data_IF_402036882143
#
_entry.id   IF_402036882143
#
_cell.length_a   1.000
_cell.length_b   1.000
_cell.length_c   1.000
_cell.angle_alpha   90.00
_cell.angle_beta   90.00
_cell.angle_gamma   90.00
#
_symmetry.space_group_name_H-M   'P 1'
#
loop_
_entity.id
_entity.type
_entity.pdbx_description
1 polymer ?
#
# COMPACT_ATOMS: atom_id res chain seq x y z
N UNK A 1 -24.48 14.05 -13.17
CA UNK A 1 -24.19 13.16 -12.71
C UNK A 1 -23.01 14.14 -12.57
N UNK A 2 -22.11 13.15 -11.18
CA UNK A 2 -20.88 14.21 -10.86
C UNK A 2 -19.90 12.75 -10.18
N UNK A 3 -18.63 13.03 -10.36
CA UNK A 3 -17.44 12.07 -9.37
C UNK A 3 -16.64 12.84 -8.14
N UNK A 4 -16.26 12.05 -7.88
CA UNK A 4 -15.65 12.92 -6.58
C UNK A 4 -13.91 13.62 -7.31
N UNK A 5 -14.14 14.80 -6.52
CA UNK A 5 -13.17 15.88 -6.55
C UNK A 5 -11.76 15.36 -6.02
N UNK A 6 -10.80 14.92 -7.04
CA UNK A 6 -9.57 14.32 -6.12
C UNK A 6 -8.58 15.47 -6.15
N UNK A 7 -9.01 17.22 -6.51
CA UNK A 7 -7.88 17.89 -5.76
C UNK A 7 -8.14 18.33 -4.31
N UNK A 8 -9.42 18.39 -3.57
CA UNK A 8 -9.75 18.57 -2.69
C UNK A 8 -9.65 17.65 -1.62
N UNK A 9 -9.90 16.38 -1.87
CA UNK A 9 -9.95 15.61 -1.02
C UNK A 9 -8.25 15.22 -0.32
N UNK A 10 -7.93 15.16 0.84
CA UNK A 10 -7.08 14.44 1.52
C UNK A 10 -6.71 13.22 1.76
N UNK A 11 -5.84 12.40 2.02
CA UNK A 11 -5.67 10.69 2.45
C UNK A 11 -6.10 10.65 3.78
N UNK A 12 -7.19 10.11 4.18
CA UNK A 12 -8.00 9.91 5.31
C UNK A 12 -9.33 10.33 5.38
N UNK A 13 -9.30 11.52 4.88
CA UNK A 13 -10.92 11.95 4.53
C UNK A 13 -11.79 10.79 4.44
N UNK A 14 -12.76 10.90 5.09
CA UNK A 14 -14.23 10.02 5.13
C UNK A 14 -15.20 10.46 4.12
N UNK A 15 -15.79 9.25 3.10
CA UNK A 15 -16.38 9.94 1.97
C UNK A 15 -17.59 8.98 2.56
N UNK A 16 -18.65 10.11 2.79
CA UNK A 16 -20.41 9.67 2.98
C UNK A 16 -20.89 9.78 1.51
N UNK A 17 -21.93 8.81 1.65
CA UNK A 17 -22.69 8.67 0.00
C UNK A 17 -23.58 8.11 0.13
N UNK A 18 -24.54 8.48 -0.74
CA UNK A 18 -26.10 7.38 -1.01
C UNK A 18 -25.40 6.70 -1.81
N UNK A 19 -26.15 5.73 -1.72
CA UNK A 19 -25.56 4.51 -2.74
C UNK A 19 -27.27 3.79 -3.19
N UNK A 20 -27.40 3.02 -4.26
CA UNK A 20 -28.45 2.84 -4.64
C UNK A 20 -29.53 1.32 -4.76
N UNK A 21 -28.15 0.49 -3.64
CA UNK A 21 -28.28 -0.36 -3.14
C UNK A 21 -29.63 -0.65 -2.39
N UNK A 22 -30.53 -1.87 -2.61
CA UNK A 22 -31.54 -2.07 -1.62
C UNK A 22 -31.48 -1.79 -0.49
N UNK A 23 -30.09 -2.18 0.52
CA UNK A 23 -29.51 -1.64 1.81
C UNK A 23 -29.12 -0.48 1.74
N UNK A 24 -29.43 0.27 0.68
CA UNK A 24 -29.54 1.68 1.00
C UNK A 24 -30.76 2.74 1.28
N UNK A 25 -31.45 2.28 1.04
CA UNK A 25 -33.55 2.45 1.25
C UNK A 25 -33.24 2.69 2.42
N UNK A 26 -33.02 1.19 3.13
CA UNK A 26 -33.18 1.05 4.30
C UNK A 26 -32.51 1.66 5.53
N UNK A 27 -31.24 1.83 5.39
CA UNK A 27 -30.40 2.72 6.14
C UNK A 27 -30.97 3.79 6.20
N UNK A 28 -31.09 4.82 5.20
CA UNK A 28 -31.65 6.24 4.79
C UNK A 28 -32.84 6.28 5.53
N UNK A 29 -33.81 5.28 5.66
CA UNK A 29 -35.26 5.75 6.12
C UNK A 29 -35.12 5.22 7.29
N UNK A 30 -34.58 4.28 7.97
CA UNK A 30 -34.17 4.12 9.37
C UNK A 30 -33.53 5.36 10.43
N UNK A 31 -31.75 5.80 9.62
CA UNK A 31 -31.62 6.82 9.99
C UNK A 31 -32.14 8.40 9.93
N UNK A 32 -32.97 8.60 9.32
CA UNK A 32 -33.46 9.89 8.37
C UNK A 32 -32.31 10.46 8.30
N UNK A 33 -31.64 9.78 7.00
CA UNK A 33 -30.31 10.43 6.74
C UNK A 33 -30.38 10.40 4.97
N UNK A 34 -29.85 11.47 4.05
CA UNK A 34 -29.22 11.67 3.07
C UNK A 34 -28.53 10.24 2.77
N UNK A 35 -27.55 9.78 3.80
CA UNK A 35 -26.24 9.31 3.63
C UNK A 35 -26.23 7.53 3.91
N UNK A 36 -25.81 6.96 3.29
CA UNK A 36 -26.13 5.25 3.85
C UNK A 36 -24.74 4.59 3.23
N UNK A 37 -23.85 5.18 2.82
CA UNK A 37 -22.29 4.86 2.83
C UNK A 37 -21.53 5.79 3.13
N UNK A 38 -20.31 4.87 3.50
CA UNK A 38 -18.81 5.09 4.38
C UNK A 38 -17.10 4.82 3.31
N UNK A 39 -16.35 5.17 3.23
CA UNK A 39 -16.02 5.05 2.22
C UNK A 39 -14.10 5.54 3.30
N UNK A 40 -12.90 4.90 3.28
CA UNK A 40 -12.22 5.50 3.43
C UNK A 40 -11.07 6.47 2.47
N UNK A 41 -10.71 7.56 1.96
CA UNK A 41 -9.87 7.66 1.34
C UNK A 41 -8.22 7.68 1.85
N UNK A 42 -7.46 6.67 0.95
CA UNK A 42 -6.83 5.68 1.57
C UNK A 42 -5.31 6.11 0.41
N UNK A 43 -5.47 6.68 -0.76
CA UNK A 43 -4.40 7.54 -1.70
C UNK A 43 -4.93 8.17 -2.88
N UNK A 44 -4.49 9.17 -3.61
CA UNK A 44 -4.80 9.64 -4.49
C UNK A 44 -5.76 8.45 -5.35
N UNK A 45 -6.78 9.06 -5.69
CA UNK A 45 -7.80 8.08 -6.46
C UNK A 45 -8.34 6.77 -6.00
N UNK A 46 -8.22 6.70 -4.69
CA UNK A 46 -8.41 5.38 -3.80
C UNK A 46 -8.88 5.55 -2.91
N UNK A 47 -10.01 4.50 -2.79
CA UNK A 47 -10.61 4.70 -1.36
C UNK A 47 -11.08 2.81 -0.91
N UNK A 48 -10.94 2.62 0.37
CA UNK A 48 -11.20 1.49 1.03
C UNK A 48 -12.65 1.46 1.06
N UNK A 49 -13.62 0.86 1.02
CA UNK A 49 -15.13 0.85 1.73
C UNK A 49 -15.15 -0.99 1.45
N UNK A 50 -16.45 -1.32 2.67
CA UNK A 50 -16.70 -2.46 2.49
C UNK A 50 -18.38 -2.43 1.74
N UNK A 51 -18.64 -3.35 1.40
CA UNK A 51 -19.94 -3.40 0.58
C UNK A 51 -20.38 -4.96 0.18
N UNK A 52 -21.60 -5.17 -0.11
CA UNK A 52 -21.54 -7.15 -0.29
C UNK A 52 -20.59 -7.76 -1.28
N UNK A 53 -19.81 -7.04 -1.80
CA UNK A 53 -18.50 -7.82 -2.18
C UNK A 53 -17.21 -7.81 -1.31
N UNK A 54 -17.76 -7.81 -0.09
CA UNK A 54 -16.83 -7.59 1.15
C UNK A 54 -15.84 -6.47 1.38
N UNK A 55 -14.95 -6.14 1.80
CA UNK A 55 -14.05 -4.76 1.92
C UNK A 55 -13.51 -4.85 0.45
N UNK A 56 -13.17 -3.87 -0.12
CA UNK A 56 -12.63 -3.43 -1.23
C UNK A 56 -11.89 -1.78 -1.66
N UNK A 57 -10.58 -2.27 -2.39
CA UNK A 57 -10.22 -1.19 -2.58
C UNK A 57 -10.93 -0.64 -4.39
N UNK A 58 -11.24 0.81 -4.38
CA UNK A 58 -12.18 1.25 -5.50
C UNK A 58 -11.27 2.21 -5.78
N UNK A 59 -11.57 2.33 -7.30
CA UNK A 59 -11.20 3.67 -8.12
C UNK A 59 -12.07 5.29 -8.11
N UNK A 60 -11.54 5.67 -7.17
CA UNK A 60 -12.43 7.49 -7.18
C UNK A 60 -13.05 7.49 -8.57
N UNK A 61 -12.11 7.59 -9.73
CA UNK A 61 -12.20 8.04 -11.29
C UNK A 61 -13.76 7.35 -11.73
N UNK A 62 -13.55 6.08 -11.12
CA UNK A 62 -14.96 5.16 -12.05
C UNK A 62 -16.07 5.32 -10.70
N UNK A 63 -16.29 5.74 -9.76
CA UNK A 63 -17.16 6.18 -9.06
C UNK A 63 -18.01 7.45 -9.49
N UNK A 64 -18.88 7.37 -10.62
CA UNK A 64 -19.90 7.98 -11.00
C UNK A 64 -21.25 8.12 -9.95
N UNK A 65 -21.89 9.02 -9.53
CA UNK A 65 -22.62 9.28 -9.05
C UNK A 65 -23.54 10.29 -9.71
N UNK A 66 -25.01 9.88 -9.52
CA UNK A 66 -26.42 10.33 -10.04
C UNK A 66 -26.43 11.96 -9.41
N UNK A 67 -26.66 12.67 -9.85
CA UNK A 67 -27.16 13.80 -9.57
C UNK A 67 -28.17 13.65 -7.66
N UNK A 68 -28.96 13.01 -7.89
CA UNK A 68 -29.74 12.85 -6.32
C UNK A 68 -28.58 12.66 -5.54
N UNK A 69 -28.09 11.61 -5.78
CA UNK A 69 -26.68 11.21 -4.69
C UNK A 69 -26.06 12.10 -3.48
N UNK A 70 -26.62 12.10 -2.37
CA UNK A 70 -25.64 12.89 -1.84
C UNK A 70 -24.10 12.37 -1.44
N UNK A 71 -23.43 13.19 -2.10
CA UNK A 71 -21.67 13.26 -1.54
C UNK A 71 -21.31 13.92 -0.90
N UNK A 72 -20.64 13.38 0.50
CA UNK A 72 -20.09 14.42 1.13
C UNK A 72 -18.56 13.87 1.88
N UNK A 73 -17.26 14.26 1.94
CA UNK A 73 -15.88 14.16 2.60
C UNK A 73 -16.14 14.98 3.96
N UNK A 74 -15.67 14.35 4.55
CA UNK A 74 -15.60 14.31 6.34
C UNK A 74 -13.79 14.58 6.68
N UNK A 75 -13.48 15.65 7.05
CA UNK A 75 -11.83 15.10 7.38
C UNK A 75 -11.90 15.59 9.22
N UNK A 76 -10.84 15.33 9.79
CA UNK A 76 -10.84 15.32 10.39
C UNK A 76 -10.35 16.64 11.36
N UNK A 77 -11.01 17.48 12.62
CA UNK A 77 -10.60 19.10 13.15
C UNK A 77 -8.85 18.21 13.69
N UNK A 78 -8.28 19.68 13.36
CA UNK A 78 -6.70 19.78 13.86
C UNK A 78 -5.96 19.09 13.09
N UNK A 79 -6.53 18.27 11.88
CA UNK A 79 -5.41 17.66 11.16
C UNK A 79 -5.17 16.12 12.00
N UNK A 80 -4.14 14.87 11.10
CA UNK A 80 -3.27 13.99 11.29
C UNK A 80 -2.41 14.01 11.07
N UNK A 81 -1.65 13.51 12.37
CA UNK A 81 -0.32 12.90 12.26
C UNK A 81 0.03 11.90 10.82
N UNK A 82 1.12 12.23 10.10
CA UNK A 82 1.79 11.66 8.89
C UNK A 82 1.41 9.82 9.34
N UNK A 83 2.23 9.64 10.69
CA UNK A 83 2.06 8.48 11.11
C UNK A 83 0.56 7.79 11.22
N UNK A 84 -0.39 8.68 11.96
CA UNK A 84 -2.12 8.40 12.12
C UNK A 84 -2.45 8.27 10.61
N UNK A 85 -2.32 8.83 10.04
CA UNK A 85 -3.06 9.12 8.63
C UNK A 85 -2.24 7.57 7.93
N UNK A 86 -1.06 6.42 7.61
CA UNK A 86 -0.38 5.63 7.46
C UNK A 86 -1.41 4.43 8.73
N UNK A 87 -1.11 4.58 9.44
CA UNK A 87 -1.74 4.07 10.59
C UNK A 87 -3.59 3.61 10.39
N UNK A 88 -4.21 4.28 9.88
CA UNK A 88 -5.57 4.26 9.57
C UNK A 88 -5.60 3.50 7.93
N UNK A 89 -4.58 4.28 7.38
CA UNK A 89 -4.42 3.46 6.01
C UNK A 89 -4.62 2.20 5.86
N UNK A 90 -3.04 1.94 6.59
CA UNK A 90 -2.46 0.49 7.17
C UNK A 90 -3.99 -0.28 7.52
N UNK A 91 -4.50 -0.30 8.67
CA UNK A 91 -5.34 -1.30 9.25
C UNK A 91 -7.14 -0.96 7.91
N UNK A 92 -7.69 -0.12 7.44
CA UNK A 92 -8.35 -0.17 6.32
C UNK A 92 -7.85 -0.92 4.81
N UNK A 93 -6.86 -0.69 4.85
CA UNK A 93 -5.57 -2.17 3.56
C UNK A 93 -6.12 -3.51 4.54
N UNK A 94 -5.37 -3.25 5.52
CA UNK A 94 -5.78 -4.84 6.01
C UNK A 94 -7.02 -5.63 5.57
N UNK A 95 -7.89 -4.73 6.23
CA UNK A 95 -9.31 -5.60 5.92
C UNK A 95 -10.02 -5.86 4.82
N UNK A 96 -9.04 -5.66 3.74
CA UNK A 96 -9.82 -6.01 2.11
C UNK A 96 -9.72 -7.52 2.07
N UNK A 97 -10.67 -8.17 1.52
CA UNK A 97 -11.42 -9.21 1.52
C UNK A 97 -12.36 -9.59 2.51
N UNK A 98 -12.33 -8.77 3.48
CA UNK A 98 -13.33 -9.06 5.06
C UNK A 98 -14.80 -9.32 4.33
N UNK A 99 -15.27 -10.15 4.62
CA UNK A 99 -16.59 -10.71 4.09
C UNK A 99 -17.48 -9.52 4.94
N UNK A 100 -18.81 -9.17 4.41
CA UNK A 100 -20.09 -7.94 4.52
C UNK A 100 -20.97 -8.41 5.42
N UNK A 101 -21.27 -7.19 6.47
CA UNK A 101 -22.50 -7.79 7.20
C UNK A 101 -23.74 -7.42 6.98
N UNK A 102 -24.88 -7.77 6.07
CA UNK A 102 -25.82 -7.19 5.77
C UNK A 102 -26.80 -6.86 7.36
N UNK A 103 -26.77 -8.08 7.69
CA UNK A 103 -27.29 -8.19 8.62
C UNK A 103 -27.06 -7.28 10.00
N UNK A 104 -25.67 -7.28 10.45
CA UNK A 104 -25.47 -5.86 10.91
C UNK A 104 -25.52 -4.73 10.89
N UNK A 105 -25.21 -4.39 9.59
CA UNK A 105 -25.14 -3.46 9.08
C UNK A 105 -26.85 -2.42 9.60
N UNK A 106 -27.75 -3.17 8.88
CA UNK A 106 -29.20 -2.74 9.21
C UNK A 106 -29.67 -3.35 10.71
N UNK A 107 -28.75 -3.78 11.26
CA UNK A 107 -29.40 -3.89 12.37
C UNK A 107 -28.95 -2.43 13.56
N UNK A 108 -27.57 -2.34 13.38
CA UNK A 108 -26.69 -1.28 13.42
C UNK A 108 -28.09 0.07 13.48
N UNK A 109 -28.60 0.30 12.21
CA UNK A 109 -29.24 1.25 11.59
C UNK A 109 -30.63 1.37 12.35
N UNK A 110 -31.72 0.48 12.69
CA UNK A 110 -32.63 -0.07 13.18
C UNK A 110 -32.78 -0.63 14.67
N UNK A 111 -31.68 -0.47 15.72
CA UNK A 111 -31.91 -1.25 17.04
C UNK A 111 -30.29 -1.37 17.94
N UNK A 112 -29.46 -0.54 17.05
CA UNK A 112 -27.63 -0.31 17.88
C UNK A 112 -27.32 -1.85 18.21
N UNK A 113 -26.49 -1.16 19.49
CA UNK A 113 -25.38 -2.47 19.86
C UNK A 113 -26.04 -4.07 19.84
N UNK A 114 -25.71 -4.60 19.07
CA UNK A 114 -25.77 -6.37 19.29
C UNK A 114 -24.61 -7.01 20.49
N UNK A 115 -25.84 -8.01 20.87
CA UNK A 115 -24.96 -8.88 22.39
C UNK A 115 -23.30 -9.39 21.71
N UNK A 116 -23.31 -9.94 20.39
CA UNK A 116 -22.37 -10.75 19.41
C UNK A 116 -21.67 -9.76 18.43
N UNK A 117 -20.55 -9.64 18.38
CA UNK A 117 -19.85 -8.93 17.58
C UNK A 117 -19.19 -10.33 16.76
N UNK A 118 -19.39 -9.92 15.21
CA UNK A 118 -18.93 -10.66 14.25
C UNK A 118 -17.50 -9.75 13.68
N UNK A 119 -16.72 -10.38 12.99
CA UNK A 119 -15.31 -10.25 12.39
C UNK A 119 -15.86 -9.73 10.90
N UNK A 120 -16.96 -9.89 10.33
CA UNK A 120 -17.25 -9.21 8.95
C UNK A 120 -17.24 -7.71 9.71
N UNK A 121 -17.27 -7.24 8.67
CA UNK A 121 -17.48 -5.73 8.23
C UNK A 121 -18.74 -4.62 7.70
N UNK A 122 -19.01 -3.62 7.23
CA UNK A 122 -20.04 -2.95 6.60
C UNK A 122 -19.30 -1.35 6.62
N UNK A 123 -19.25 -0.69 6.25
CA UNK A 123 -18.71 0.58 5.22
C UNK A 123 -18.50 1.32 6.74
N UNK A 124 -19.57 2.02 7.80
CA UNK A 124 -19.42 2.87 9.14
C UNK A 124 -18.79 2.17 9.80
N UNK A 125 -18.83 0.96 10.21
CA UNK A 125 -17.99 0.05 10.89
C UNK A 125 -16.28 0.26 10.85
N UNK A 126 -16.02 -0.29 9.24
CA UNK A 126 -14.84 -0.06 8.88
C UNK A 126 -13.94 1.20 9.14
N UNK A 127 -15.12 2.10 8.82
CA UNK A 127 -13.91 3.99 8.54
C UNK A 127 -14.27 4.35 10.03
N UNK A 128 -15.04 3.88 11.38
CA UNK A 128 -15.16 4.01 12.56
C UNK A 128 -13.64 3.27 13.47
N UNK A 129 -13.75 2.33 12.56
CA UNK A 129 -12.65 1.28 13.00
C UNK A 129 -11.02 1.77 12.84
N UNK A 130 -11.00 2.10 12.09
CA UNK A 130 -9.79 2.89 11.36
C UNK A 130 -9.32 4.18 12.36
N UNK A 131 -9.95 4.66 12.39
CA UNK A 131 -9.83 5.86 13.06
C UNK A 131 -9.22 5.10 14.60
N UNK A 132 -10.31 4.60 15.17
CA UNK A 132 -10.35 4.03 16.40
C UNK A 132 -8.67 2.92 16.30
N UNK A 133 -8.58 2.25 15.58
CA UNK A 133 -6.69 1.90 15.75
C UNK A 133 -5.79 2.99 16.43
N UNK A 134 -6.25 4.45 15.60
CA UNK A 134 -4.93 5.11 16.72
C UNK A 134 -5.45 6.11 17.68
N UNK A 135 -6.65 5.15 18.08
CA UNK A 135 -7.12 6.32 19.13
C UNK A 135 -8.34 7.29 19.13
N UNK A 136 -8.78 7.84 17.99
CA UNK A 136 -9.30 8.61 18.01
C UNK A 136 -10.59 7.97 17.62
N UNK A 137 -11.81 8.12 18.68
CA UNK A 137 -12.99 8.12 18.62
C UNK A 137 -14.03 8.47 17.92
N UNK A 138 -14.11 8.88 16.70
CA UNK A 138 -15.28 9.16 15.93
C UNK A 138 -16.68 9.35 16.11
N UNK A 139 -17.08 8.19 16.99
CA UNK A 139 -18.47 8.06 17.65
C UNK A 139 -17.86 7.02 18.55
N UNK A 140 -19.09 7.06 19.84
CA UNK A 140 -19.07 6.04 20.73
C UNK A 140 -18.84 4.63 20.96
N UNK A 141 -19.43 3.62 19.62
CA UNK A 141 -19.27 2.47 19.34
C UNK A 141 -18.54 2.30 18.03
N UNK A 142 -17.13 1.90 17.38
CA UNK A 142 -16.76 2.35 16.30
C UNK A 142 -16.92 0.76 15.83
N UNK A 143 -17.68 -0.59 16.36
CA UNK A 143 -18.24 -1.72 16.29
C UNK A 143 -19.72 -1.40 15.68
N UNK A 144 -20.56 -0.64 16.19
CA UNK A 144 -22.12 -0.51 15.79
C UNK A 144 -21.76 1.05 15.86
N UNK A 145 -21.81 1.57 14.08
CA UNK A 145 -22.31 3.19 13.99
C UNK A 145 -22.84 3.20 12.65
N UNK A 146 -23.18 4.24 12.55
CA UNK A 146 -24.41 4.15 11.37
C UNK A 146 -23.37 5.27 10.58
N UNK A 147 -22.76 5.69 9.21
CA UNK A 147 -23.09 6.85 8.18
C UNK A 147 -23.49 8.22 8.82
N UNK A 148 -24.89 7.99 9.48
CA UNK A 148 -24.75 9.30 9.69
C UNK A 148 -24.26 10.12 11.01
N UNK A 149 -24.09 8.79 11.83
CA UNK A 149 -23.18 9.14 13.48
C UNK A 149 -22.00 9.50 13.09
N UNK A 150 -20.83 9.35 11.72
CA UNK A 150 -19.92 9.69 11.33
C UNK A 150 -20.22 11.37 10.74
N UNK A 151 -21.43 11.10 9.97
CA UNK A 151 -21.78 12.65 9.46
C UNK A 151 -21.70 13.90 10.70
N UNK A 152 -22.30 13.34 11.78
CA UNK A 152 -22.56 14.21 13.03
C UNK A 152 -21.86 14.39 14.36
N UNK A 153 -20.39 13.65 13.81
CA UNK A 153 -19.34 13.93 14.45
C UNK A 153 -18.88 14.90 15.00
N UNK A 154 -18.58 15.90 15.72
CA UNK A 154 -17.84 16.56 16.15
C UNK A 154 -16.91 16.99 15.84
N UNK A 155 -15.74 15.66 15.96
CA UNK A 155 -14.43 15.54 15.60
C UNK A 155 -14.10 16.15 14.21
N UNK A 156 -15.57 15.78 13.38
CA UNK A 156 -14.98 15.85 11.71
C UNK A 156 -15.67 17.39 11.67
N UNK A 157 -15.24 17.52 10.06
CA UNK A 157 -15.34 19.05 9.21
C UNK A 157 -15.87 18.67 8.08
N UNK A 158 -16.43 19.10 7.26
CA UNK A 158 -17.54 18.89 5.65
C UNK A 158 -15.94 19.35 4.64
N UNK A 159 -15.96 18.93 3.96
CA UNK A 159 -14.74 19.55 3.15
C UNK A 159 -15.50 20.07 2.14
N UNK A 160 -15.38 21.21 1.70
CA UNK A 160 -16.00 21.82 0.57
C UNK A 160 -15.49 21.80 -1.29
N UNK A 161 -16.59 21.75 -1.99
CA UNK A 161 -16.44 21.46 -3.27
C UNK A 161 -15.72 19.87 -3.91
N UNK A 162 -16.53 18.97 -3.00
CA UNK A 162 -15.78 17.63 -2.87
C UNK A 162 -16.60 16.68 -4.69
N UNK A 163 -16.81 17.32 -4.95
CA UNK A 163 -17.81 16.60 -6.80
C UNK A 163 -17.58 17.72 -7.65
N UNK A 164 -17.25 17.24 -8.58
CA UNK A 164 -16.83 17.84 -10.11
C UNK A 164 -18.14 17.07 -11.27
N UNK A 165 -18.79 17.84 -11.83
CA UNK A 165 -19.42 17.26 -12.78
C UNK A 165 -18.86 16.63 -13.98
N UNK A 166 -19.58 14.99 -14.01
CA UNK A 166 -19.11 14.11 -15.08
C UNK A 166 -20.36 14.17 -16.42
N UNK A 167 -19.71 14.00 -17.87
CA UNK A 167 -20.19 14.00 -18.97
C UNK A 167 -21.27 12.44 -18.76
N UNK A 168 -22.12 12.19 -19.56
CA UNK A 168 -22.24 10.87 -19.97
C UNK A 168 -20.90 10.16 -20.96
N UNK A 169 -20.63 11.07 -22.09
CA UNK A 169 -19.43 10.83 -22.67
C UNK A 169 -18.54 10.39 -21.88
N UNK A 170 -17.82 10.89 -21.07
CA UNK A 170 -16.53 10.75 -20.00
C UNK A 170 -17.04 9.80 -19.02
N UNK A 171 -17.94 9.11 -18.97
CA UNK A 171 -18.53 8.06 -17.56
C UNK A 171 -18.99 6.86 -19.07
N UNK A 172 -19.06 6.56 -20.10
CA UNK A 172 -19.20 5.68 -20.90
C UNK A 172 -17.45 5.36 -21.31
N UNK A 173 -16.48 6.50 -21.60
CA UNK A 173 -15.43 6.25 -21.80
C UNK A 173 -14.25 5.28 -20.34
N UNK A 174 -15.13 5.91 -19.33
CA UNK A 174 -14.65 4.70 -18.00
C UNK A 174 -15.00 3.87 -18.20
N UNK A 175 -16.11 2.77 -18.45
CA UNK A 175 -17.23 1.71 -18.50
C UNK A 175 -16.27 1.30 -19.79
N UNK A 176 -15.65 2.01 -20.97
CA UNK A 176 -14.95 0.72 -21.75
C UNK A 176 -13.52 1.07 -21.47
N UNK A 177 -12.73 1.63 -20.60
CA UNK A 177 -11.49 1.35 -20.12
C UNK A 177 -11.57 -0.02 -19.45
N UNK A 178 -11.02 -1.07 -19.21
CA UNK A 178 -10.29 -2.49 -18.74
C UNK A 178 -10.17 -2.26 -16.93
N UNK A 179 -11.03 -2.36 -16.29
CA UNK A 179 -11.36 -2.47 -14.80
C UNK A 179 -10.55 -2.67 -14.32
N UNK A 180 -8.83 -2.87 -14.35
CA UNK A 180 -8.02 -3.19 -13.51
C UNK A 180 -7.93 -3.71 -11.89
N UNK A 181 -8.84 -2.31 -11.03
CA UNK A 181 -9.42 -2.27 -9.69
C UNK A 181 -9.94 -3.50 -9.63
N UNK A 182 -11.28 -3.93 -10.75
CA UNK A 182 -12.11 -4.85 -10.14
C UNK A 182 -11.88 -6.06 -10.46
N UNK A 183 -10.80 -6.30 -11.68
CA UNK A 183 -9.59 -7.88 -11.51
C UNK A 183 -9.43 -8.26 -10.79
N UNK A 184 -8.21 -7.39 -9.75
CA UNK A 184 -8.11 -7.06 -8.29
C UNK A 184 -9.13 -7.87 -7.22
N UNK A 185 -10.07 -7.24 -7.61
CA UNK A 185 -11.06 -7.46 -6.10
C UNK A 185 -11.79 -8.81 -6.48
N UNK A 186 -11.58 -9.59 -8.11
CA UNK A 186 -12.22 -10.70 -8.46
C UNK A 186 -11.57 -11.70 -7.60
N UNK A 187 -9.83 -11.66 -7.79
CA UNK A 187 -9.00 -12.01 -7.91
C UNK A 187 -8.75 -12.82 -6.61
N UNK A 188 -8.64 -11.49 -5.19
CA UNK A 188 -8.44 -11.58 -4.22
C UNK A 188 -9.70 -12.27 -3.51
N UNK A 189 -10.90 -12.15 -3.87
CA UNK A 189 -12.50 -12.80 -3.66
C UNK A 189 -11.98 -14.43 -3.90
N UNK A 190 -11.32 -14.61 -5.12
CA UNK A 190 -11.44 -15.91 -5.64
C UNK A 190 -10.07 -16.81 -4.32
N UNK A 191 -9.25 -16.16 -4.04
CA UNK A 191 -8.16 -16.73 -2.68
C UNK A 191 -8.85 -16.54 -1.84
N UNK A 192 -9.29 -15.86 -1.53
CA UNK A 192 -10.19 -16.42 0.17
C UNK A 192 -11.35 -16.91 0.08
N UNK A 193 -12.44 -16.72 -0.94
CA UNK A 193 -13.23 -17.70 -0.98
C UNK A 193 -12.55 -19.33 -0.92
N UNK A 194 -11.51 -19.48 -1.75
CA UNK A 194 -11.00 -21.46 -1.71
C UNK A 194 -10.35 -21.40 -0.70
N UNK A 195 -9.81 -20.42 0.34
CA UNK A 195 -9.38 -20.57 1.53
C UNK A 195 -10.35 -20.62 2.88
N UNK A 196 -11.63 -20.00 2.55
CA UNK A 196 -12.49 -20.42 3.32
C UNK A 196 -13.21 -21.71 3.44
N UNK A 197 -12.78 -22.16 2.51
CA UNK A 197 -13.43 -23.57 2.54
C UNK A 197 -12.38 -24.57 3.27
N UNK A 198 -11.05 -24.53 3.69
CA UNK A 198 -10.33 -24.85 4.82
C UNK A 198 -10.76 -24.50 5.83
N UNK A 199 -11.08 -22.90 6.46
CA UNK A 199 -11.12 -22.34 7.29
C UNK A 199 -12.18 -21.19 7.28
N UNK A 200 -13.47 -21.21 7.18
CA UNK A 200 -14.66 -20.20 7.67
C UNK A 200 -13.92 -19.36 8.68
N UNK A 201 -13.12 -19.21 8.99
CA UNK A 201 -13.13 -18.23 10.38
C UNK A 201 -12.00 -17.40 9.32
N UNK A 202 -11.11 -17.31 8.07
CA UNK A 202 -10.52 -16.59 7.41
C UNK A 202 -11.30 -15.51 6.88
N UNK A 203 -10.73 -14.51 7.38
CA UNK A 203 -11.73 -13.09 6.50
C UNK A 203 -10.54 -12.33 5.37
N UNK A 204 -9.96 -12.42 5.97
CA UNK A 204 -8.49 -11.45 4.74
C UNK A 204 -6.98 -12.15 4.73
N UNK A 205 -5.97 -11.35 4.26
CA UNK A 205 -4.69 -12.61 4.05
C UNK A 205 -4.06 -12.35 5.35
N UNK A 206 -3.82 -11.82 6.63
CA UNK A 206 -3.51 -12.10 7.84
C UNK A 206 -3.97 -13.15 8.56
N UNK A 207 -5.59 -13.38 8.27
CA UNK A 207 -6.05 -14.71 8.96
C UNK A 207 -5.63 -15.92 8.09
N UNK A 208 -4.95 -15.61 6.80
CA UNK A 208 -4.59 -16.94 5.75
C UNK A 208 -3.15 -17.34 6.02
N UNK A 209 -2.32 -16.04 6.71
CA UNK A 209 -1.22 -15.88 6.83
C UNK A 209 -0.90 -16.66 8.23
N UNK A 210 -2.15 -15.95 8.91
CA UNK A 210 -2.25 -17.28 10.15
C UNK A 210 -2.77 -18.45 10.64
N UNK A 211 -3.23 -18.82 9.84
CA UNK A 211 -3.82 -19.73 9.79
C UNK A 211 -2.82 -20.90 8.89
N UNK A 212 -1.85 -20.31 8.12
CA UNK A 212 -0.99 -21.04 7.56
C UNK A 212 -0.01 -21.43 8.27
N UNK A 213 0.68 -20.65 9.23
CA UNK A 213 1.95 -20.45 10.50
C UNK A 213 0.99 -21.51 11.60
N UNK A 214 -0.17 -21.84 11.69
CA UNK A 214 -0.77 -22.84 12.49
C UNK A 214 -1.37 -24.40 11.30
N UNK A 215 -1.35 -23.89 10.58
CA UNK A 215 -1.76 -25.67 9.56
C UNK A 215 -0.99 -25.15 8.50
N UNK A 216 0.33 -25.58 8.51
CA UNK A 216 1.16 -25.79 7.70
C UNK A 216 1.08 -27.52 6.91
N UNK A 217 0.32 -27.97 6.55
CA UNK A 217 -0.33 -29.09 5.57
C UNK A 217 -1.03 -28.38 4.97
N UNK A 218 -1.86 -27.33 4.99
CA UNK A 218 -2.81 -26.37 4.22
C UNK A 218 -2.13 -25.54 3.17
N UNK A 219 -0.86 -25.77 3.42
CA UNK A 219 0.49 -24.72 2.24
C UNK A 219 0.61 -25.09 0.71
N UNK A 220 0.29 -26.42 0.41
CA UNK A 220 0.03 -26.50 -1.09
C UNK A 220 -1.44 -26.71 -1.58
N UNK A 221 -2.48 -26.47 -0.56
CA UNK A 221 -3.61 -26.18 -1.40
C UNK A 221 -3.65 -24.58 -1.52
N UNK A 222 -2.86 -23.81 -0.42
CA UNK A 222 -2.94 -22.70 -0.44
C UNK A 222 -2.50 -22.16 -1.57
N UNK A 223 -1.23 -22.88 -2.49
CA UNK A 223 -0.74 -22.48 -3.19
C UNK A 223 -1.46 -22.45 -4.43
N UNK A 224 -1.90 -23.48 -4.73
CA UNK A 224 -3.10 -24.01 -5.66
C UNK A 224 -4.01 -22.71 -5.89
N UNK A 225 -4.84 -22.22 -4.80
CA UNK A 225 -5.14 -21.09 -5.27
C UNK A 225 -4.91 -20.21 -5.70
N UNK A 226 -3.99 -19.61 -5.36
CA UNK A 226 -2.79 -18.65 -5.47
C UNK A 226 -2.53 -18.16 -6.88
N UNK A 227 -2.03 -19.79 -7.42
CA UNK A 227 -1.96 -19.76 -8.88
C UNK A 227 -3.23 -19.75 -9.83
N UNK A 228 -4.01 -20.49 -9.32
CA UNK A 228 -5.33 -20.74 -9.83
C UNK A 228 -6.48 -19.44 -10.38
N UNK A 229 -6.38 -18.16 -8.85
CA UNK A 229 -6.92 -17.01 -8.82
C UNK A 229 -6.56 -16.38 -9.94
N UNK A 230 -5.03 -16.35 -10.51
CA UNK A 230 -4.31 -15.44 -10.76
C UNK A 230 -3.46 -14.48 -10.43
N UNK A 231 -3.82 -14.46 -8.92
CA UNK A 231 -3.04 -13.25 -8.36
C UNK A 231 -1.75 -13.19 -8.08
N UNK A 232 -0.39 -14.23 -8.80
CA UNK A 232 0.46 -13.97 -8.69
C UNK A 232 0.75 -13.19 -10.06
N UNK A 233 -0.07 -13.45 -11.31
CA UNK A 233 0.25 -12.87 -12.60
C UNK A 233 -0.63 -11.65 -12.79
N UNK A 234 -1.47 -11.05 -12.36
CA UNK A 234 -2.46 -10.09 -12.44
C UNK A 234 -1.93 -8.81 -13.13
N UNK A 235 -0.29 -8.28 -12.16
CA UNK A 235 0.57 -7.62 -12.81
C UNK A 235 0.76 -7.36 -14.00
N UNK A 236 0.90 -8.52 -14.72
CA UNK A 236 1.28 -8.35 -16.01
C UNK A 236 0.25 -7.74 -17.07
N UNK A 237 -1.03 -7.71 -16.62
CA UNK A 237 -2.04 -6.62 -17.11
C UNK A 237 -1.64 -5.41 -17.01
N UNK A 238 -0.83 -4.67 -15.97
CA UNK A 238 -0.23 -3.18 -16.32
C UNK A 238 0.33 -3.13 -17.32
N UNK A 239 1.66 -4.05 -16.86
CA UNK A 239 2.42 -3.81 -18.00
C UNK A 239 2.38 -3.91 -19.23
N UNK A 240 1.38 -4.77 -19.53
CA UNK A 240 1.19 -4.99 -21.24
C UNK A 240 -0.06 -3.62 -21.48
N UNK A 241 -0.77 -3.39 -20.80
CA UNK A 241 -1.65 -2.45 -20.68
C UNK A 241 -1.03 -1.01 -21.24
N UNK A 242 0.18 -0.86 -19.65
CA UNK A 242 0.99 0.45 -20.23
C UNK A 242 2.30 0.39 -19.85
N UNK A 243 3.11 -0.17 -21.11
CA UNK A 243 4.41 -0.70 -21.46
C UNK A 243 5.59 1.03 -21.02
N UNK A 244 4.91 2.01 -21.35
CA UNK A 244 5.30 3.27 -21.40
C UNK A 244 5.81 3.68 -20.11
N UNK A 245 4.94 2.97 -18.93
CA UNK A 245 5.44 3.65 -17.44
C UNK A 245 6.19 3.51 -17.18
N UNK A 246 6.88 2.13 -18.43
CA UNK A 246 8.35 1.30 -17.95
C UNK A 246 9.73 1.46 -18.72
N UNK A 247 9.21 1.86 -19.01
CA UNK A 247 10.61 2.51 -20.75
C UNK A 247 10.30 4.07 -20.92
N UNK A 248 11.50 4.50 -20.79
CA UNK A 248 11.67 6.00 -21.05
C UNK A 248 11.14 6.42 -22.62
N UNK A 249 11.66 5.44 -23.95
CA UNK A 249 11.60 5.65 -25.07
C UNK A 249 10.48 5.70 -25.37
N UNK A 250 9.48 4.60 -24.62
CA UNK A 250 7.89 4.93 -24.90
C UNK A 250 7.18 5.77 -24.48
N UNK A 251 7.53 6.46 -23.25
CA UNK A 251 7.41 7.25 -22.45
C UNK A 251 7.08 8.52 -23.52
N UNK A 252 8.42 8.84 -23.93
CA UNK A 252 8.22 9.79 -24.49
C UNK A 252 7.51 9.78 -26.05
N UNK A 253 7.26 8.69 -26.42
CA UNK A 253 6.66 8.20 -27.90
C UNK A 253 4.87 8.58 -27.79
N UNK A 254 4.58 8.57 -26.37
CA UNK A 254 3.42 8.39 -26.02
C UNK A 254 2.96 10.06 -25.60
N UNK A 255 3.61 11.07 -25.63
CA UNK A 255 3.87 12.35 -25.00
C UNK A 255 2.93 12.77 -25.71
N UNK A 256 1.45 13.36 -24.87
CA UNK A 256 0.63 14.74 -24.59
C UNK A 256 1.44 15.42 -23.59
N UNK A 257 2.15 16.43 -23.98
CA UNK A 257 3.51 17.07 -22.32
C UNK A 257 3.06 17.50 -21.15
N UNK A 258 1.67 17.70 -20.99
CA UNK A 258 0.58 17.91 -19.92
C UNK A 258 0.62 17.13 -19.36
N UNK A 259 -0.54 15.84 -19.34
CA UNK A 259 -0.60 15.28 -18.72
C UNK A 259 0.48 13.81 -18.25
N UNK A 260 1.23 13.97 -19.28
CA UNK A 260 2.58 12.93 -18.80
C UNK A 260 3.49 14.04 -17.42
N UNK A 261 3.14 15.40 -17.35
CA UNK A 261 4.44 15.60 -16.41
C UNK A 261 3.31 15.81 -14.92
N UNK A 262 1.91 15.71 -15.09
CA UNK A 262 1.08 15.28 -13.71
C UNK A 262 1.57 13.87 -13.04
N UNK A 263 1.13 13.07 -14.30
CA UNK A 263 1.93 11.44 -14.25
C UNK A 263 2.89 11.00 -13.26
N UNK A 264 4.09 11.93 -14.36
CA UNK A 264 5.55 11.63 -13.41
C UNK A 264 5.62 11.86 -11.73
N UNK A 265 4.74 13.58 -11.96
CA UNK A 265 4.69 14.04 -10.50
C UNK A 265 4.13 12.93 -9.41
N UNK A 266 2.77 12.39 -9.68
CA UNK A 266 2.02 11.94 -9.29
C UNK A 266 3.31 10.72 -8.57
N UNK A 267 3.53 9.83 -9.68
CA UNK A 267 4.50 8.96 -9.04
C UNK A 267 5.77 9.40 -8.16
N UNK A 268 6.15 10.21 -8.31
CA UNK A 268 7.07 10.42 -7.40
C UNK A 268 6.48 11.01 -5.65
N UNK A 269 5.93 11.92 -6.12
CA UNK A 269 4.73 12.12 -4.56
C UNK A 269 4.49 11.03 -3.70
N UNK A 270 4.20 9.97 -4.08
CA UNK A 270 3.82 8.98 -3.69
C UNK A 270 4.86 8.61 -3.37
N UNK A 271 6.25 8.03 -3.37
CA UNK A 271 7.55 7.89 -2.70
C UNK A 271 7.78 8.81 -1.36
N UNK A 272 7.25 9.86 -1.86
CA UNK A 272 7.59 10.56 -0.64
C UNK A 272 6.41 10.43 0.71
N UNK A 273 5.50 9.91 0.57
CA UNK A 273 4.76 9.44 1.54
C UNK A 273 5.27 8.33 2.47
N UNK A 274 6.13 7.82 2.03
CA UNK A 274 7.18 6.28 2.93
C UNK A 274 7.27 5.55 2.05
N UNK A 275 7.84 4.61 2.52
CA UNK A 275 7.99 3.42 1.83
C UNK A 275 6.79 2.87 1.50
N UNK A 276 7.09 2.36 0.19
CA UNK A 276 5.91 2.01 -0.70
C UNK A 276 5.82 0.42 -0.37
N UNK A 277 4.33 0.18 -0.19
CA UNK A 277 3.79 -0.87 0.13
C UNK A 277 4.38 -2.63 -0.36
N UNK A 278 5.05 -2.07 -1.49
CA UNK A 278 5.53 -3.62 -2.53
C UNK A 278 6.85 -3.58 -1.49
N UNK A 279 7.31 -2.38 -1.12
CA UNK A 279 8.89 -2.97 -0.25
C UNK A 279 8.59 -3.65 1.17
N UNK A 280 7.77 -3.23 1.68
CA UNK A 280 6.87 -3.69 3.15
C UNK A 280 6.70 -5.04 2.96
N UNK A 281 5.88 -5.31 1.97
CA UNK A 281 5.47 -6.66 1.81
C UNK A 281 6.17 -7.67 1.88
N UNK A 282 7.21 -7.33 0.58
CA UNK A 282 8.60 -8.06 0.35
C UNK A 282 9.19 -8.08 1.47
N UNK A 283 10.01 -7.61 2.68
CA UNK A 283 9.99 -7.45 3.90
C UNK A 283 9.90 -8.44 4.54
N UNK A 284 7.99 -8.54 4.96
CA UNK A 284 7.31 -8.96 5.77
C UNK A 284 7.14 -10.67 5.11
N UNK A 285 6.94 -11.01 3.61
CA UNK A 285 7.14 -12.07 3.18
C UNK A 285 8.71 -13.41 3.57
N UNK A 286 9.27 -12.05 3.02
CA UNK A 286 10.57 -13.43 3.04
C UNK A 286 11.14 -13.11 4.66
N UNK A 287 10.42 -12.60 5.32
CA UNK A 287 10.62 -12.92 7.18
C UNK A 287 9.80 -14.15 7.10
N UNK A 288 8.40 -14.47 6.52
CA UNK A 288 7.62 -15.64 7.00
C UNK A 288 8.15 -16.68 6.23
N UNK A 289 8.47 -16.31 5.03
CA UNK A 289 9.41 -17.73 4.30
C UNK A 289 11.02 -18.15 5.10
N UNK A 290 11.51 -17.48 5.65
CA UNK A 290 12.45 -17.73 6.41
C UNK A 290 12.09 -18.63 7.64
N UNK A 291 10.60 -17.87 8.09
CA UNK A 291 10.61 -18.50 9.55
C UNK A 291 9.95 -19.61 9.37
N UNK A 292 8.70 -19.84 8.27
CA UNK A 292 7.85 -20.80 8.56
C UNK A 292 8.39 -22.28 7.58
N UNK A 293 9.08 -21.28 6.59
CA UNK A 293 9.72 -22.60 5.51
C UNK A 293 8.35 -22.87 4.35
N UNK A 294 7.25 -22.38 4.62
CA UNK A 294 6.34 -22.57 3.38
C UNK A 294 6.33 -21.78 2.24
N UNK A 295 5.87 -22.88 1.09
CA UNK A 295 5.85 -22.19 -0.57
C UNK A 295 4.83 -21.02 -0.65
N UNK A 296 3.80 -21.02 -0.02
CA UNK A 296 2.71 -19.56 0.07
C UNK A 296 3.84 -18.58 0.17
N UNK A 297 4.29 -18.48 1.42
CA UNK A 297 5.47 -17.53 1.46
C UNK A 297 6.13 -16.90 0.40
N UNK A 298 7.07 -18.46 -0.14
CA UNK A 298 8.03 -18.23 -0.40
C UNK A 298 7.43 -17.06 -2.28
N UNK A 299 5.93 -17.27 -2.72
CA UNK A 299 5.51 -17.15 -4.01
C UNK A 299 4.84 -15.65 -3.32
N UNK A 300 4.31 -15.46 -2.39
CA UNK A 300 4.42 -14.34 -2.29
C UNK A 300 5.58 -12.99 -2.05
N UNK A 301 6.57 -13.22 -1.42
CA UNK A 301 8.15 -12.76 -1.30
C UNK A 301 8.14 -12.76 -2.86
N UNK A 302 8.40 -13.26 -3.81
CA UNK A 302 8.72 -13.46 -4.89
C UNK A 302 7.55 -12.73 -5.80
N UNK A 303 6.55 -12.43 -5.72
CA UNK A 303 5.66 -11.60 -6.50
C UNK A 303 5.91 -10.28 -5.89
N UNK A 304 6.34 -10.24 -4.76
CA UNK A 304 6.40 -8.48 -4.22
C UNK A 304 7.36 -7.99 -4.62
N UNK A 305 8.45 -9.02 -4.93
CA UNK A 305 9.97 -8.71 -5.31
C UNK A 305 9.54 -8.18 -7.25
N UNK A 306 8.80 -8.75 -7.65
CA UNK A 306 8.62 -8.53 -8.49
C UNK A 306 8.03 -6.63 -8.66
N UNK A 307 7.01 -6.65 -8.03
CA UNK A 307 6.16 -5.19 -7.80
C UNK A 307 7.31 -4.30 -7.26
N UNK A 308 8.12 -4.70 -6.37
CA UNK A 308 8.89 -3.76 -6.07
C UNK A 308 9.57 -3.26 -7.22
N UNK A 309 10.31 -3.61 -8.09
CA UNK A 309 11.13 -3.76 -9.00
C UNK A 309 10.26 -3.29 -9.91
N UNK A 310 9.20 -3.29 -10.29
CA UNK A 310 8.00 -2.60 -11.61
C UNK A 310 8.53 -1.21 -10.85
N UNK A 311 7.97 -0.71 -9.38
CA UNK A 311 7.54 0.42 -8.92
C UNK A 311 8.51 1.29 -8.85
N UNK A 312 10.09 1.07 -8.43
CA UNK A 312 11.32 1.19 -8.65
C UNK A 312 11.63 1.81 -10.24
N UNK A 313 11.06 0.79 -11.22
CA UNK A 313 11.46 1.13 -12.36
C UNK A 313 10.82 2.22 -12.84
N UNK A 314 9.65 2.61 -12.50
CA UNK A 314 8.21 3.42 -12.91
C UNK A 314 9.04 4.42 -12.30
N UNK A 315 9.31 4.67 -11.45
CA UNK A 315 10.19 6.04 -10.40
C UNK A 315 11.08 6.55 -11.26
N UNK A 316 12.47 5.89 -11.39
CA UNK A 316 13.26 5.23 -12.78
C UNK A 316 13.20 6.46 -14.06
N UNK A 317 11.65 5.81 -14.62
CA UNK A 317 11.53 6.22 -15.68
C UNK A 317 10.68 8.15 -15.74
N UNK A 318 9.73 7.95 -14.52
CA UNK A 318 9.50 9.14 -14.10
C UNK A 318 9.90 10.11 -13.75
N UNK A 319 11.31 10.16 -13.35
CA UNK A 319 12.32 11.07 -12.83
C UNK A 319 13.42 11.52 -14.08
N UNK A 320 14.09 10.69 -14.86
CA UNK A 320 14.58 10.80 -16.14
C UNK A 320 13.33 11.42 -17.01
N UNK A 321 12.03 11.00 -17.67
CA UNK A 321 11.21 11.99 -18.20
C UNK A 321 11.20 13.27 -17.37
N UNK A 322 10.84 13.57 -16.37
CA UNK A 322 10.95 14.68 -15.79
C UNK A 322 12.60 15.83 -15.79
N UNK A 323 13.58 15.22 -15.77
CA UNK A 323 14.75 15.52 -15.68
C UNK A 323 14.78 16.15 -17.68
N UNK A 324 15.25 15.01 -18.57
CA UNK A 324 14.83 15.54 -19.70
C UNK A 324 14.03 16.48 -20.76
N UNK A 325 12.89 17.07 -19.73
CA UNK A 325 12.39 18.06 -20.05
C UNK A 325 12.37 19.26 -19.37
N UNK A 326 13.57 19.60 -18.30
CA UNK A 326 13.70 20.56 -17.69
C UNK A 326 13.00 20.88 -16.36
N UNK A 327 12.22 19.72 -16.10
CA UNK A 327 10.87 20.14 -14.78
C UNK A 327 12.26 19.23 -13.85
N UNK A 328 12.16 19.57 -12.77
CA UNK A 328 12.86 19.75 -11.57
C UNK A 328 12.18 18.20 -10.76
N UNK A 329 12.76 17.14 -10.79
CA UNK A 329 12.13 15.80 -10.17
C UNK A 329 11.71 16.25 -8.33
N UNK A 330 10.81 15.97 -8.06
CA UNK A 330 10.04 16.79 -6.88
C UNK A 330 11.51 16.24 -5.64
N UNK A 331 12.43 15.03 -5.54
CA UNK A 331 13.24 14.86 -5.05
C UNK A 331 14.55 14.15 -5.68
N UNK A 332 15.53 14.57 -5.03
CA UNK A 332 16.65 13.33 -5.57
C UNK A 332 16.70 11.91 -5.07
N UNK A 333 17.30 11.17 -5.93
CA UNK A 333 17.40 9.92 -5.91
C UNK A 333 18.00 9.60 -4.12
N UNK A 334 17.87 8.80 -3.19
CA UNK A 334 18.07 8.77 -1.66
C UNK A 334 20.15 8.22 -2.09
N UNK A 335 21.27 8.93 -1.53
CA UNK A 335 22.44 8.87 -1.95
C UNK A 335 22.16 7.40 -1.23
N UNK A 336 23.48 6.88 -1.16
CA UNK A 336 23.73 5.64 -0.71
C UNK A 336 23.61 5.23 0.59
N UNK A 337 23.24 4.47 1.41
CA UNK A 337 22.80 4.56 2.65
C UNK A 337 23.77 4.16 3.12
N UNK A 338 24.69 4.99 4.39
CA UNK A 338 25.85 3.81 4.67
C UNK A 338 25.80 3.36 6.11
N UNK A 339 25.82 2.08 5.87
CA UNK A 339 25.45 1.44 7.61
C UNK A 339 25.53 1.80 8.72
N UNK A 340 24.63 1.42 9.48
CA UNK A 340 24.63 1.74 11.01
C UNK A 340 24.32 3.39 11.50
N UNK A 341 23.74 4.09 10.28
CA UNK A 341 22.81 5.11 10.30
C UNK A 341 21.66 5.02 10.68
N UNK A 342 20.73 6.27 11.33
CA UNK A 342 19.26 5.79 11.24
C UNK A 342 18.52 5.64 9.75
N UNK A 343 19.19 6.48 8.94
CA UNK A 343 18.57 6.40 8.01
C UNK A 343 18.47 5.33 7.22
N UNK A 344 19.86 4.45 7.14
CA UNK A 344 20.47 3.02 6.83
C UNK A 344 19.02 2.23 7.91
N UNK A 345 19.38 2.00 8.97
CA UNK A 345 18.34 1.13 10.06
C UNK A 345 17.18 1.38 9.24
N UNK A 346 16.17 2.83 8.72
CA UNK A 346 14.30 3.04 8.85
C UNK A 346 14.51 2.07 7.01
N UNK A 347 15.58 2.03 6.02
CA UNK A 347 15.25 1.42 5.62
C UNK A 347 15.42 0.06 5.28
N UNK A 348 16.39 -0.14 6.46
CA UNK A 348 16.84 -1.75 6.58
C UNK A 348 15.78 -2.96 7.08
N UNK A 349 15.24 -2.06 8.36
CA UNK A 349 14.28 -2.44 8.62
C UNK A 349 13.03 -3.12 8.16
N UNK A 350 13.15 -2.08 6.85
CA UNK A 350 11.51 -2.47 5.70
C UNK A 350 11.74 -3.63 4.78
N UNK A 351 13.62 -3.59 4.39
CA UNK A 351 14.05 -4.48 3.32
C UNK A 351 13.99 -5.70 3.62
N UNK A 352 14.60 -5.74 5.05
CA UNK A 352 15.28 -7.13 5.39
C UNK A 352 15.48 -7.02 7.27
N UNK A 353 13.69 -7.13 7.90
CA UNK A 353 13.84 -6.87 9.57
C UNK A 353 14.52 -8.09 10.14
N UNK A 354 15.02 -9.29 9.72
CA UNK A 354 15.71 -9.74 10.47
C UNK A 354 17.29 -9.71 10.66
N UNK A 355 17.65 -8.85 9.57
CA UNK A 355 18.93 -8.23 9.17
C UNK A 355 19.14 -6.95 10.19
N UNK A 356 17.89 -5.91 10.17
CA UNK A 356 18.25 -4.80 10.87
C UNK A 356 18.07 -5.53 12.16
N UNK A 357 17.47 -6.05 12.73
CA UNK A 357 17.56 -6.48 14.46
C UNK A 357 18.73 -7.55 14.83
N UNK A 358 19.57 -8.25 14.03
CA UNK A 358 20.57 -8.44 13.90
C UNK A 358 21.68 -7.87 14.01
N UNK A 359 21.34 -6.90 12.99
CA UNK A 359 22.90 -5.34 13.45
C UNK A 359 22.28 -4.80 14.49
N UNK A 360 21.44 -4.15 15.23
CA UNK A 360 20.89 -3.89 16.13
C UNK A 360 21.09 -4.75 17.56
N UNK A 361 20.94 -5.72 17.77
CA UNK A 361 21.79 -6.59 18.66
C UNK A 361 23.39 -6.91 18.77
N UNK A 362 23.60 -6.61 17.65
CA UNK A 362 25.42 -6.61 17.95
C UNK A 362 26.04 -5.55 17.89
N UNK A 363 25.56 -4.43 17.55
CA UNK A 363 25.86 -2.75 18.13
C UNK A 363 25.64 -2.64 19.33
N UNK A 364 24.27 -3.02 19.94
CA UNK A 364 24.34 -3.20 21.57
C UNK A 364 25.02 -3.92 22.35
N UNK A 365 25.50 -4.90 21.24
CA UNK A 365 26.39 -6.65 22.49
C UNK A 365 27.88 -5.68 22.52
N UNK A 366 28.43 -4.91 21.71
CA UNK A 366 29.38 -3.97 21.38
C UNK A 366 29.67 -2.92 22.14
N UNK A 367 28.55 -1.91 22.30
CA UNK A 367 28.61 -0.81 22.74
C UNK A 367 28.95 0.56 22.11
N UNK A 368 28.97 0.10 20.66
CA UNK A 368 29.81 0.86 19.40
C UNK A 368 29.15 0.66 18.31
N UNK A 369 29.04 1.67 17.19
CA UNK A 369 28.91 1.74 16.33
C UNK A 369 29.62 0.77 14.52
N UNK A 370 30.83 1.25 15.45
CA UNK A 370 31.99 0.57 14.39
C UNK A 370 32.37 -0.88 14.90
N UNK A 371 31.24 -1.55 13.96
CA UNK A 371 31.45 -3.15 14.28
C UNK A 371 30.41 -3.77 13.42
N UNK A 372 31.23 -4.93 13.35
CA UNK A 372 30.11 -5.72 11.88
C UNK A 372 28.33 -6.16 12.59
N UNK A 373 27.77 -5.72 11.27
CA UNK A 373 26.42 -5.89 10.94
C UNK A 373 25.92 -7.03 11.41
N UNK A 374 26.60 -8.11 11.47
CA UNK A 374 26.19 -9.54 11.39
C UNK A 374 26.35 -10.22 12.88
N UNK A 375 28.22 -10.32 13.10
CA UNK A 375 28.80 -10.84 14.40
C UNK A 375 29.24 -9.88 15.33
N UNK A 376 29.19 -8.60 15.16
CA UNK A 376 29.50 -7.84 16.01
C UNK A 376 30.86 -7.31 16.07
N UNK A 377 31.63 -8.83 15.24
CA UNK A 377 33.15 -8.37 15.59
C UNK A 377 34.11 -6.38 14.91
N UNK A 378 34.90 -6.72 14.99
CA UNK A 378 35.76 -5.27 14.61
C UNK A 378 37.51 -6.33 14.52
N UNK A 379 38.03 -5.32 13.76
CA UNK A 379 37.54 -4.54 12.78
C UNK A 379 36.48 -4.82 11.38
N UNK A 380 35.68 -3.75 11.13
CA UNK A 380 34.63 -3.97 10.44
C UNK A 380 34.50 -2.68 9.58
N UNK A 381 34.63 -2.94 7.97
CA UNK A 381 34.09 -2.21 6.95
C UNK A 381 33.21 -1.91 6.49
N UNK A 382 33.02 -0.36 5.72
CA UNK A 382 31.42 -0.39 5.01
C UNK A 382 31.65 -1.34 3.55
N UNK A 383 30.71 -1.89 3.46
CA UNK A 383 30.82 -2.70 2.11
C UNK A 383 29.57 -2.35 1.26
N UNK A 384 29.25 -2.42 -0.30
CA UNK A 384 28.33 -2.31 -0.96
C UNK A 384 27.97 -3.35 -1.93
N UNK A 385 27.25 -4.07 -2.32
CA UNK A 385 26.59 -5.49 -3.13
C UNK A 385 27.65 -4.37 -4.83
N UNK A 386 28.20 -5.36 -5.49
CA UNK A 386 28.69 -5.25 -6.76
C UNK A 386 27.15 -4.99 -7.48
N UNK A 387 27.41 -3.80 -8.48
CA UNK A 387 26.61 -3.41 -9.25
C UNK A 387 25.10 -4.55 -9.86
N UNK A 388 25.95 -5.92 -10.63
CA UNK A 388 25.03 -6.30 -11.28
C UNK A 388 24.21 -7.17 -10.27
N UNK A 389 24.32 -7.26 -8.62
CA UNK A 389 23.74 -8.23 -7.59
C UNK A 389 23.19 -6.96 -6.61
N UNK A 390 23.08 -5.83 -6.81
CA UNK A 390 22.13 -4.64 -6.16
C UNK A 390 20.68 -5.13 -6.64
N UNK A 391 19.93 -5.03 -5.20
CA UNK A 391 18.55 -5.25 -5.36
C UNK A 391 17.97 -3.79 -6.35
N UNK A 392 16.90 -4.36 -6.74
CA UNK A 392 16.95 -2.72 -7.93
C UNK A 392 15.81 -1.87 -6.78
N UNK A 393 15.29 -2.22 -5.64
CA UNK A 393 15.20 -1.37 -4.50
C UNK A 393 15.72 -1.59 -3.25
N UNK A 394 15.32 -0.88 -2.26
CA UNK A 394 15.84 -1.56 -0.52
C UNK A 394 17.69 -1.11 -0.64
N UNK A 395 17.85 -1.78 0.61
CA UNK A 395 19.46 -1.38 1.20
C UNK A 395 19.93 -2.17 0.28
N UNK A 396 21.37 -1.72 -0.10
CA UNK A 396 22.72 -2.49 -1.15
C UNK A 396 23.64 -2.86 -0.07
N UNK A 397 24.30 -1.77 0.96
CA UNK A 397 25.18 -1.63 2.07
C UNK A 397 25.12 -2.21 3.31
N UNK A 398 26.51 -2.60 4.17
CA UNK A 398 26.29 -3.55 5.14
C UNK A 398 27.62 -3.37 5.56
N UNK A 399 27.62 -3.25 6.93
CA UNK A 399 28.92 -3.09 7.70
C UNK A 399 29.76 -4.50 8.46
N UNK A 400 30.92 -5.21 7.43
CA UNK A 400 30.97 -6.66 7.93
C UNK A 400 32.74 -6.85 8.19
N UNK A 401 33.26 -7.51 8.78
CA UNK A 401 34.13 -8.13 9.10
C UNK A 401 34.74 -8.77 8.36
N UNK A 402 35.97 -9.33 8.48
CA UNK A 402 36.71 -9.86 6.77
C UNK A 402 36.29 -11.33 7.16
N UNK A 403 35.68 -12.30 7.86
CA UNK A 403 34.77 -13.37 8.20
C UNK A 403 33.64 -13.38 7.72
N UNK A 404 33.05 -12.59 8.09
CA UNK A 404 31.44 -12.54 7.55
C UNK A 404 31.53 -11.94 6.13
N UNK A 405 32.45 -10.84 5.76
CA UNK A 405 32.90 -10.42 3.98
C UNK A 405 32.88 -11.58 3.48
N UNK A 406 33.83 -12.66 3.93
CA UNK A 406 34.04 -14.05 2.77
C UNK A 406 33.07 -14.67 2.97
N UNK A 407 32.41 -15.41 3.95
CA UNK A 407 31.19 -15.88 3.70
C UNK A 407 29.76 -15.41 3.07
N UNK A 408 29.81 -14.30 3.01
CA UNK A 408 28.42 -13.45 2.06
C UNK A 408 28.92 -13.69 1.04
N UNK A 409 30.63 -13.59 0.47
CA UNK A 409 30.67 -13.74 -0.77
C UNK A 409 30.34 -15.36 -1.36
N UNK A 410 30.82 -15.95 -0.28
CA UNK A 410 30.68 -17.44 -1.18
C UNK A 410 29.17 -17.86 -0.94
N UNK A 411 28.39 -17.24 -0.39
CA UNK A 411 26.97 -17.67 -0.53
C UNK A 411 26.31 -16.59 -1.88
N UNK A 412 27.56 -15.99 -2.37
CA UNK A 412 26.76 -15.16 -3.95
C UNK A 412 26.53 -14.02 -3.61
N UNK A 413 27.19 -13.23 -2.37
CA UNK A 413 26.44 -11.78 -2.15
C UNK A 413 28.22 -11.02 -2.49
N UNK A 414 28.09 -10.53 -4.05
CA UNK A 414 29.73 -10.21 -4.13
C UNK A 414 29.43 -8.96 -3.51
N UNK A 415 30.26 -8.35 -2.29
CA UNK A 415 30.30 -7.19 -1.61
C UNK A 415 31.57 -6.97 -2.00
N UNK A 416 31.67 -5.08 -2.37
CA UNK A 416 32.44 -4.54 -2.36
C UNK A 416 33.41 -3.46 -1.61
N UNK A 417 33.98 -2.96 -1.51
CA UNK A 417 34.63 -1.44 0.01
C UNK A 417 33.61 -0.62 -0.82
N UNK A 418 32.80 -0.09 0.16
CA UNK A 418 32.11 1.22 0.24
C UNK A 418 32.53 2.61 0.99
N UNK A 419 32.96 3.34 -0.17
CA UNK A 419 33.67 4.65 0.78
C UNK A 419 32.55 5.60 0.50
N UNK A 420 32.04 6.27 2.08
CA UNK A 420 30.85 6.93 1.92
C UNK A 420 31.18 8.28 0.97
N UNK A 421 32.99 8.61 1.90
CA UNK A 421 33.52 9.93 1.45
C UNK A 421 33.79 10.34 -0.24
N UNK A 422 34.09 9.35 -0.96
CA UNK A 422 34.28 8.85 -2.28
C UNK A 422 32.83 9.09 -3.17
N UNK A 423 32.20 8.52 -2.60
CA UNK A 423 30.75 8.21 -3.55
C UNK A 423 29.89 9.25 -3.95
N UNK A 424 30.16 10.78 -2.50
CA UNK A 424 29.42 11.79 -2.75
C UNK A 424 30.24 12.50 -3.88
N UNK A 425 30.78 12.41 -4.55
CA UNK A 425 32.03 13.16 -5.64
C UNK A 425 31.52 12.60 -6.96
N UNK A 426 31.49 11.39 -7.08
CA UNK A 426 30.79 10.86 -8.56
C UNK A 426 29.27 11.24 -9.16
N UNK A 427 28.48 11.92 -8.02
CA UNK A 427 27.39 12.41 -8.44
C UNK A 427 27.26 13.99 -9.10
N UNK A 428 28.69 14.62 -8.60
CA UNK A 428 28.64 15.96 -9.12
C UNK A 428 29.52 15.87 -10.42
N UNK A 429 30.70 15.17 -10.46
CA UNK A 429 31.17 14.90 -11.47
C UNK A 429 30.80 14.45 -13.16
N UNK A 430 29.85 14.16 -13.37
CA UNK A 430 29.11 13.89 -14.79
C UNK A 430 27.81 14.41 -15.36
N UNK A 431 28.64 16.06 -15.68
CA UNK A 431 28.33 17.09 -15.97
C UNK A 431 28.85 17.77 -16.99
N UNK A 432 30.31 17.78 -16.97
CA UNK A 432 31.21 18.05 -18.01
C UNK A 432 31.71 16.63 -18.84
N UNK A 433 30.97 16.90 -20.22
CA UNK A 433 31.40 16.24 -21.47
C UNK A 433 31.08 15.66 -22.76
N UNK A 434 30.12 16.97 -23.39
CA UNK A 434 29.79 16.47 -24.59
C UNK A 434 29.84 18.47 -25.33
N UNK A 435 30.71 18.57 -25.74
CA UNK A 435 30.93 19.52 -26.76
C UNK A 435 30.24 19.40 -28.12
#
# INVERSE_FOLDING_TARGET
MKRLNDSTLQVGDIILTTTTAKVSKTIRVATKSDVSHAMVYVEKHSVIDATTEGVQARNTQRLIFGDECAVHALRLRGGLSAADVQAICNFARGQVGTQYSAKEAVRTAMWGTPRTKTRKQFCSRLAAQAYASVGIQLVDDPDYCTPVELKNSVLLREVEAVTVPVTAEEAAAWERHPDKPQMMRDTINAVLEGARRKNKQIQNFDDLHAHLAHYPEDDAYMCDILEQSGYLTLWRVEQVTNPWQYDLALMEAASRSIEMADYCRDVLANEMGGPTRYIVNRGSYTAFSKQFGLRFFELMSELYTILATLHHRRVEVATHWLQAHGLQPLTAAPGVLQPHTPAWFEALTLWDPMQAEMARAAIAAAGHVDVCSVCGDDPARDYRLAEANRPPAGVDTLRLCDDCLAIRQTMGEPYEPFDPERSGAEGLMNRSDFR
#
